data_IF_542108893095
#
_entry.id   IF_542108893095
#
_cell.length_a   1.000
_cell.length_b   1.000
_cell.length_c   1.000
_cell.angle_alpha   90.00
_cell.angle_beta   90.00
_cell.angle_gamma   90.00
#
_symmetry.space_group_name_H-M   'P 1'
#
loop_
_entity.id
_entity.type
_entity.pdbx_description
1 polymer ?
#
# COMPACT_ATOMS: atom_id res chain seq x y z
N UNK A 1 0.29 -5.22 -14.88
CA UNK A 1 -0.47 -4.16 -16.24
C UNK A 1 -0.14 -4.63 -17.39
N UNK A 2 0.97 -4.92 -17.81
CA UNK A 2 0.90 -5.93 -19.65
C UNK A 2 0.73 -7.17 -18.87
N UNK A 3 0.92 -8.31 -17.88
CA UNK A 3 0.80 -9.12 -17.87
C UNK A 3 -0.96 -9.48 -17.94
N UNK A 4 -2.13 -8.85 -17.00
CA UNK A 4 -2.76 -8.59 -17.19
C UNK A 4 -3.71 -8.23 -18.48
N UNK A 5 -3.24 -7.72 -19.03
CA UNK A 5 -3.54 -7.17 -20.31
C UNK A 5 -3.31 -8.03 -21.34
N UNK A 6 -1.99 -9.02 -21.34
CA UNK A 6 -1.93 -10.09 -22.61
C UNK A 6 -2.65 -11.03 -21.77
N UNK A 7 -3.53 -11.60 -20.95
CA UNK A 7 -4.46 -12.56 -20.20
C UNK A 7 -5.93 -11.96 -20.30
N UNK A 8 -6.06 -10.92 -20.92
CA UNK A 8 -7.52 -10.40 -20.57
C UNK A 8 -8.17 -10.24 -19.06
N UNK A 9 -7.38 -9.61 -18.65
CA UNK A 9 -7.86 -9.90 -17.13
C UNK A 9 -7.79 -7.97 -17.06
N UNK A 10 -9.39 -7.66 -15.92
CA UNK A 10 -9.07 -6.02 -15.96
C UNK A 10 -7.91 -6.06 -14.72
N UNK A 11 -7.87 -4.56 -14.40
CA UNK A 11 -6.56 -4.18 -13.90
C UNK A 11 -7.36 -2.98 -12.91
N UNK A 12 -7.14 -3.06 -11.86
CA UNK A 12 -8.24 -1.80 -11.04
C UNK A 12 -7.06 -0.88 -10.02
N UNK A 13 -7.09 0.30 -10.20
CA UNK A 13 -6.15 0.78 -9.69
C UNK A 13 -7.04 1.55 -8.24
N UNK A 14 -6.16 1.16 -6.77
CA UNK A 14 -6.58 1.49 -5.65
C UNK A 14 -6.35 2.88 -5.01
N UNK A 15 -5.01 3.58 -5.53
CA UNK A 15 -5.12 5.04 -5.33
C UNK A 15 -6.32 5.83 -6.19
N UNK A 16 -6.75 6.88 -5.67
CA UNK A 16 -7.75 7.19 -6.07
C UNK A 16 -7.27 8.38 -7.22
N UNK A 17 -7.67 8.64 -8.49
CA UNK A 17 -7.62 9.63 -9.00
C UNK A 17 -7.25 11.02 -8.60
N UNK A 18 -6.62 12.33 -9.22
CA UNK A 18 -6.33 13.21 -8.68
C UNK A 18 -7.41 13.99 -8.77
N UNK A 19 -8.60 13.84 -9.93
CA UNK A 19 -10.10 14.30 -9.98
C UNK A 19 -10.80 14.16 -8.67
N UNK A 20 -10.25 13.29 -7.33
CA UNK A 20 -11.27 12.93 -6.32
C UNK A 20 -10.68 14.15 -5.30
N UNK A 21 -11.85 15.17 -4.76
CA UNK A 21 -11.52 15.91 -4.24
C UNK A 21 -11.08 15.65 -2.72
N UNK A 22 -11.76 14.90 -2.53
CA UNK A 22 -11.11 13.88 -1.23
C UNK A 22 -9.90 13.92 -0.80
N UNK A 23 -9.33 12.71 -2.21
CA UNK A 23 -7.82 12.60 -2.00
C UNK A 23 -6.80 13.57 -1.97
N UNK A 24 -7.11 14.62 -3.26
CA UNK A 24 -6.33 15.66 -3.08
C UNK A 24 -6.13 16.58 -1.97
N UNK A 25 -7.66 16.83 -1.19
CA UNK A 25 -6.81 17.58 0.01
C UNK A 25 -6.54 16.52 0.81
N UNK A 26 -6.52 15.04 0.97
CA UNK A 26 -5.20 14.29 1.75
C UNK A 26 -4.36 14.36 1.71
N UNK A 27 -3.87 14.53 0.00
CA UNK A 27 -2.55 14.51 -0.36
C UNK A 27 -2.21 15.98 -0.14
N UNK A 28 -2.97 17.26 0.29
CA UNK A 28 -2.61 18.21 0.65
C UNK A 28 -1.87 18.18 2.24
N UNK A 29 -2.82 17.66 2.66
CA UNK A 29 -2.71 17.54 4.23
C UNK A 29 -1.48 16.84 4.64
N UNK A 30 -0.78 15.89 3.89
CA UNK A 30 -0.05 14.70 3.98
C UNK A 30 1.27 16.27 3.44
N UNK A 31 1.29 16.54 2.16
CA UNK A 31 2.71 17.32 2.28
C UNK A 31 2.63 18.66 3.31
N UNK A 32 2.00 19.04 3.47
CA UNK A 32 2.09 19.95 4.99
C UNK A 32 2.48 19.78 5.94
N UNK A 33 1.66 18.04 6.15
CA UNK A 33 2.62 17.13 7.49
C UNK A 33 4.00 17.21 7.35
N UNK A 34 4.34 16.97 5.82
CA UNK A 34 6.15 16.25 5.30
C UNK A 34 6.89 17.66 5.99
N UNK A 35 6.52 18.97 5.13
CA UNK A 35 7.27 19.90 5.18
C UNK A 35 7.73 20.81 6.60
N UNK A 36 6.54 19.90 7.64
CA UNK A 36 7.57 20.52 9.07
C UNK A 36 9.37 20.91 8.87
N UNK A 37 9.38 21.95 9.85
CA UNK A 37 10.75 21.68 9.97
C UNK A 37 11.49 20.79 10.57
N UNK A 38 11.15 20.26 11.60
CA UNK A 38 11.57 19.31 12.45
C UNK A 38 11.59 17.96 12.09
N UNK A 39 10.35 17.70 10.67
CA UNK A 39 10.62 16.77 10.07
C UNK A 39 11.76 16.63 9.31
N UNK A 40 12.02 17.73 8.11
CA UNK A 40 12.70 18.20 7.24
C UNK A 40 14.21 17.70 7.72
N UNK A 41 14.80 18.13 9.06
CA UNK A 41 15.74 18.20 9.64
C UNK A 41 15.72 16.50 10.41
N UNK A 42 14.88 15.81 10.15
CA UNK A 42 14.90 14.29 10.54
C UNK A 42 15.07 13.20 9.78
N UNK A 43 14.99 14.26 7.97
CA UNK A 43 15.03 13.62 6.68
C UNK A 43 16.57 13.45 6.79
N UNK A 44 17.26 14.88 7.18
CA UNK A 44 18.91 14.69 6.76
C UNK A 44 19.29 13.85 7.33
N UNK A 45 19.13 13.20 8.43
CA UNK A 45 20.09 12.26 9.34
C UNK A 45 19.34 11.15 9.09
N UNK A 46 18.63 10.76 7.99
CA UNK A 46 17.99 9.47 7.61
C UNK A 46 18.72 8.25 7.59
N UNK A 47 19.49 9.03 6.63
CA UNK A 47 20.74 7.28 6.20
C UNK A 47 21.77 6.68 7.82
N UNK A 48 22.01 7.48 8.69
CA UNK A 48 22.33 7.00 9.86
C UNK A 48 21.16 6.36 10.57
N UNK A 49 20.23 7.09 10.37
CA UNK A 49 19.27 6.44 11.32
C UNK A 49 18.38 4.98 10.70
N UNK A 50 18.55 4.99 9.62
CA UNK A 50 18.47 3.85 8.28
C UNK A 50 19.34 2.94 8.93
N UNK A 51 20.96 3.02 8.57
CA UNK A 51 21.73 1.69 9.18
C UNK A 51 21.41 1.24 10.57
N UNK A 52 20.74 2.07 11.48
CA UNK A 52 20.85 1.47 12.93
C UNK A 52 19.28 0.85 13.06
N UNK A 53 18.13 0.91 12.38
CA UNK A 53 16.84 0.60 12.09
C UNK A 53 17.23 -0.59 11.33
N UNK A 54 17.77 -0.69 10.26
CA UNK A 54 18.33 -1.88 9.80
C UNK A 54 18.43 -3.20 10.81
N UNK A 55 19.72 -2.64 11.23
CA UNK A 55 20.63 -3.60 12.48
C UNK A 55 19.47 -3.71 13.58
N UNK A 56 18.52 -3.09 14.28
CA UNK A 56 17.77 -3.73 15.38
C UNK A 56 16.59 -4.58 14.74
N UNK A 57 15.90 -4.14 13.22
CA UNK A 57 15.25 -5.14 12.57
C UNK A 57 15.61 -6.69 12.01
N UNK A 58 16.65 -6.20 12.09
CA UNK A 58 17.44 -7.96 11.85
C UNK A 58 17.41 -8.59 12.69
N UNK A 59 17.28 -8.05 14.27
CA UNK A 59 17.23 -9.07 15.37
C UNK A 59 15.85 -9.67 15.87
N UNK A 60 15.03 -9.05 14.78
CA UNK A 60 13.64 -9.40 14.73
C UNK A 60 12.78 -10.47 13.89
N UNK A 61 13.48 -10.48 13.06
CA UNK A 61 13.08 -10.91 11.59
C UNK A 61 13.44 -12.81 12.35
N UNK A 62 12.21 -13.00 12.62
CA UNK A 62 12.47 -14.51 12.21
C UNK A 62 12.91 -15.32 11.69
N UNK A 63 13.90 -16.02 12.11
CA UNK A 63 14.69 -17.41 10.72
C UNK A 63 13.26 -18.03 10.57
N UNK A 64 13.51 -18.05 8.61
CA UNK A 64 12.38 -18.80 8.23
C UNK A 64 12.59 -19.93 8.50
N UNK A 65 12.14 -21.12 8.30
CA UNK A 65 12.35 -22.56 7.64
C UNK A 65 13.35 -22.64 6.01
N UNK A 66 14.38 -23.61 6.16
CA UNK A 66 15.49 -23.24 4.99
C UNK A 66 15.08 -23.83 3.30
N UNK A 67 13.52 -23.15 3.23
CA UNK A 67 13.15 -23.26 1.76
C UNK A 67 13.03 -22.07 1.13
N UNK A 68 12.91 -20.77 1.86
CA UNK A 68 12.70 -19.28 1.48
C UNK A 68 14.30 -18.84 0.46
N UNK A 69 13.96 -18.09 -0.20
CA UNK A 69 15.31 -17.38 -0.57
C UNK A 69 15.59 -16.90 0.18
N UNK A 70 17.17 -16.57 0.28
CA UNK A 70 18.46 -16.14 1.29
C UNK A 70 18.24 -14.85 1.35
N UNK A 71 17.06 -14.25 0.31
CA UNK A 71 16.78 -12.47 0.10
C UNK A 71 15.50 -11.93 0.97
N UNK A 72 14.64 -13.22 1.23
CA UNK A 72 13.58 -12.72 2.02
C UNK A 72 13.74 -12.37 3.16
N UNK A 73 14.24 -12.68 4.09
CA UNK A 73 14.55 -11.59 5.89
C UNK A 73 15.55 -10.37 5.84
N UNK A 74 16.34 -10.46 4.52
CA UNK A 74 16.84 -8.78 4.24
C UNK A 74 15.91 -8.11 3.59
N UNK A 75 14.96 -8.63 2.97
CA UNK A 75 13.82 -7.86 2.53
C UNK A 75 12.77 -7.40 3.46
N UNK A 76 12.04 -8.29 4.08
CA UNK A 76 11.72 -8.22 5.07
C UNK A 76 12.68 -7.10 6.77
N UNK A 77 13.44 -6.97 6.75
CA UNK A 77 13.95 -5.89 7.50
C UNK A 77 14.26 -4.67 7.26
N UNK A 78 14.89 -4.63 5.86
CA UNK A 78 14.73 -3.41 5.18
C UNK A 78 13.12 -2.61 4.66
N UNK A 79 11.88 -4.12 4.54
CA UNK A 79 10.43 -3.24 4.40
C UNK A 79 10.18 -2.43 5.89
N UNK A 80 10.25 -3.50 7.02
CA UNK A 80 9.87 -2.75 8.27
C UNK A 80 10.51 -1.93 9.04
N UNK A 81 11.99 -1.27 8.28
CA UNK A 81 13.25 -0.17 8.85
C UNK A 81 12.64 0.98 8.04
N UNK A 82 12.14 0.53 6.71
CA UNK A 82 11.16 1.54 5.70
C UNK A 82 10.09 2.28 6.52
N UNK A 83 8.83 0.88 6.93
CA UNK A 83 7.83 1.31 7.54
C UNK A 83 7.75 2.04 8.82
N UNK A 84 9.22 1.39 10.04
CA UNK A 84 8.88 2.24 10.99
C UNK A 84 9.27 3.77 10.99
N UNK A 85 10.26 4.13 10.27
CA UNK A 85 10.57 5.56 9.90
C UNK A 85 9.90 6.49 8.86
N UNK A 86 8.79 5.89 7.74
CA UNK A 86 8.17 6.41 7.40
C UNK A 86 6.74 6.38 8.75
N UNK A 87 6.29 6.29 9.33
CA UNK A 87 5.37 6.06 10.39
C UNK A 87 5.90 7.17 11.15
N UNK A 88 7.36 7.07 11.66
CA UNK A 88 7.74 8.63 12.49
C UNK A 88 7.87 9.96 12.05
N UNK A 89 7.87 9.76 10.76
CA UNK A 89 7.44 11.00 10.08
C UNK A 89 5.88 11.63 9.13
N UNK A 90 5.41 10.42 9.52
CA UNK A 90 3.56 10.83 8.84
C UNK A 90 3.13 11.01 10.02
N UNK A 91 1.54 11.44 9.62
CA UNK A 91 0.99 11.75 10.81
C UNK A 91 0.21 10.33 11.02
N UNK A 92 -0.15 9.64 12.21
CA UNK A 92 -0.66 8.54 11.99
C UNK A 92 -2.07 8.58 11.84
N UNK A 93 -3.07 9.14 12.00
CA UNK A 93 -4.10 9.34 11.64
C UNK A 93 -4.25 9.43 9.93
N UNK A 94 -3.53 10.08 9.82
CA UNK A 94 -3.66 10.39 8.15
C UNK A 94 -3.01 8.83 7.51
N UNK A 95 -2.18 8.44 8.02
CA UNK A 95 -2.21 6.97 7.07
C UNK A 95 -2.99 5.45 7.62
N UNK A 96 -4.03 5.70 8.65
CA UNK A 96 -4.52 4.83 9.00
C UNK A 96 -6.00 5.15 8.00
N UNK A 97 -6.58 6.42 7.67
CA UNK A 97 -7.27 6.77 7.22
C UNK A 97 -7.00 6.39 5.63
N UNK A 98 -5.90 6.56 4.95
CA UNK A 98 -5.65 6.41 3.70
C UNK A 98 -5.34 4.44 3.86
N UNK A 99 -5.27 3.89 4.13
CA UNK A 99 -5.10 2.24 4.82
C UNK A 99 -6.39 1.97 4.35
N UNK A 100 -7.26 2.56 5.13
CA UNK A 100 -9.15 2.12 5.23
C UNK A 100 -9.55 2.62 4.06
N UNK A 101 -8.79 3.83 3.97
CA UNK A 101 -9.86 4.04 2.34
C UNK A 101 -9.54 3.24 0.92
N UNK A 102 -7.98 2.51 1.12
CA UNK A 102 -7.51 1.59 0.51
C UNK A 102 -7.92 0.19 0.57
N UNK A 103 -8.64 -0.39 1.39
CA UNK A 103 -9.16 -1.40 1.59
C UNK A 103 -10.22 -1.15 1.19
N UNK A 104 -11.09 -0.33 1.34
CA UNK A 104 -12.76 0.13 1.04
C UNK A 104 -12.72 -0.37 -0.27
N UNK A 105 -11.69 0.62 -0.81
CA UNK A 105 -11.55 0.47 -2.71
C UNK A 105 -11.23 -0.80 -3.07
N UNK A 106 -10.38 -1.86 -2.24
CA UNK A 106 -10.01 -3.50 -2.36
C UNK A 106 -11.35 -4.34 -2.42
N UNK A 107 -12.10 -3.72 -1.13
CA UNK A 107 -13.50 -4.48 -1.16
C UNK A 107 -14.66 -4.22 -2.42
N UNK A 108 -14.75 -2.92 -2.94
CA UNK A 108 -15.19 -2.54 -3.96
C UNK A 108 -14.56 -3.14 -5.08
N UNK A 109 -13.51 -3.40 -5.55
CA UNK A 109 -13.02 -4.04 -6.87
C UNK A 109 -13.43 -5.63 -6.39
N UNK A 110 -13.47 -6.31 -5.54
CA UNK A 110 -13.58 -7.97 -5.39
C UNK A 110 -15.05 -8.08 -5.58
N UNK A 111 -16.41 -6.84 -5.25
CA UNK A 111 -17.36 -6.97 -5.33
C UNK A 111 -17.78 -6.35 -6.83
N UNK A 112 -17.13 -5.58 -7.24
CA UNK A 112 -17.29 -5.79 -8.92
C UNK A 112 -16.85 -7.09 -9.57
N UNK A 113 -15.46 -7.61 -9.59
CA UNK A 113 -15.05 -8.70 -9.87
C UNK A 113 -16.43 -9.82 -9.71
N UNK A 114 -16.89 -10.23 -8.48
CA UNK A 114 -17.68 -11.26 -7.77
C UNK A 114 -19.31 -10.89 -8.70
N UNK A 115 -19.14 -9.40 -8.92
CA UNK A 115 -20.63 -9.49 -10.06
C UNK A 115 -20.56 -9.86 -11.27
N UNK A 116 -19.23 -9.71 -12.02
CA UNK A 116 -18.69 -9.96 -13.27
C UNK A 116 -18.99 -11.76 -13.74
N UNK A 117 -18.12 -11.54 -12.53
CA UNK A 117 -17.11 -13.56 -12.70
C UNK A 117 -17.73 -14.37 -12.23
N UNK A 118 -18.39 -14.13 -10.95
CA UNK A 118 -19.14 -15.07 -9.35
C UNK A 118 -18.54 -14.84 -8.41
N UNK A 119 -18.92 -15.50 -7.25
CA UNK A 119 -18.64 -15.45 -6.18
C UNK A 119 -16.91 -16.06 -5.25
N UNK A 120 -16.41 -16.73 -6.68
CA UNK A 120 -15.31 -17.31 -6.31
C UNK A 120 -14.28 -16.59 -7.19
N UNK A 121 -14.53 -15.63 -7.60
CA UNK A 121 -13.58 -14.19 -8.46
C UNK A 121 -12.60 -13.91 -7.06
N UNK A 122 -11.10 -13.88 -7.97
CA UNK A 122 -10.03 -13.77 -6.81
C UNK A 122 -9.54 -12.05 -7.11
N UNK A 123 -9.40 -11.35 -6.47
CA UNK A 123 -8.62 -10.54 -6.33
C UNK A 123 -7.06 -10.47 -6.02
N UNK A 124 -5.89 -10.32 -7.10
CA UNK A 124 -4.24 -10.42 -6.99
C UNK A 124 -3.96 -9.19 -6.68
N UNK A 125 -3.41 -8.67 -5.70
CA UNK A 125 -3.05 -7.52 -5.02
C UNK A 125 -1.47 -7.26 -4.69
N UNK A 126 -0.68 -6.76 -5.85
CA UNK A 126 0.71 -6.43 -5.15
C UNK A 126 1.24 -5.76 -4.90
N UNK A 127 1.55 -5.65 -3.81
CA UNK A 127 1.78 -3.79 -2.91
C UNK A 127 3.23 -4.41 -2.24
N UNK A 128 3.70 -3.40 -1.74
CA UNK A 128 5.13 -3.67 -1.07
C UNK A 128 4.66 -4.34 -0.28
N UNK A 129 5.66 -5.19 0.62
CA UNK A 129 6.28 -5.68 1.79
C UNK A 129 5.75 -4.68 2.69
N UNK A 130 6.39 -3.89 3.01
CA UNK A 130 5.94 -3.20 4.41
C UNK A 130 5.06 -2.48 4.23
N UNK A 131 4.17 -2.34 3.73
CA UNK A 131 2.02 -2.02 3.34
C UNK A 131 1.71 -3.59 3.66
N UNK A 132 2.09 -4.63 3.73
CA UNK A 132 1.52 -5.41 4.39
C UNK A 132 0.37 -5.58 5.10
N UNK A 133 1.08 -5.67 6.53
CA UNK A 133 0.44 -5.48 7.91
C UNK A 133 -0.69 -4.51 7.78
N UNK A 134 -0.40 -3.35 7.43
CA UNK A 134 -1.22 -2.38 7.87
C UNK A 134 -2.07 -2.30 6.96
N UNK A 135 -2.21 -2.74 5.83
CA UNK A 135 -3.18 -3.25 5.02
C UNK A 135 -4.49 -4.26 5.13
N UNK A 136 -3.76 -5.54 5.83
CA UNK A 136 -4.69 -6.32 6.14
C UNK A 136 -5.16 -5.92 7.45
N UNK A 137 -4.69 -5.11 8.24
CA UNK A 137 -5.51 -4.61 9.59
C UNK A 137 -6.31 -3.89 8.99
N UNK A 138 -6.25 -3.16 8.25
CA UNK A 138 -7.45 -2.03 7.75
C UNK A 138 -8.62 -3.10 7.09
N UNK A 139 -8.53 -4.22 6.20
CA UNK A 139 -9.22 -4.91 6.33
C UNK A 139 -10.19 -5.41 6.68
N UNK A 140 -9.85 -5.68 8.19
CA UNK A 140 -10.26 -6.77 9.24
C UNK A 140 -10.98 -5.86 9.99
N UNK A 141 -11.22 -4.11 9.38
CA UNK A 141 -12.48 -3.58 9.96
C UNK A 141 -13.21 -3.74 9.27
N UNK A 142 -13.65 -4.51 8.30
CA UNK A 142 -14.18 -4.51 7.26
C UNK A 142 -15.02 -2.91 6.47
N UNK A 143 -14.28 -2.06 6.12
CA UNK A 143 -14.51 -0.78 5.78
C UNK A 143 -15.64 -0.98 4.57
N UNK A 144 -17.15 -0.08 4.91
CA UNK A 144 -17.62 -0.02 3.47
C UNK A 144 -16.97 -0.09 2.31
N UNK A 145 -17.34 -0.66 1.02
CA UNK A 145 -17.01 -1.07 -0.29
C UNK A 145 -17.25 0.38 -0.86
N UNK A 146 -15.88 0.86 -1.88
CA UNK A 146 -16.21 2.49 -2.50
C UNK A 146 -16.00 1.69 -3.76
N UNK A 147 -16.83 1.97 -4.76
CA UNK A 147 -16.77 1.53 -6.15
C UNK A 147 -16.71 2.20 -6.93
N UNK A 148 -17.39 4.13 -6.52
CA UNK A 148 -17.79 4.24 -7.53
C UNK A 148 -16.42 5.10 -8.09
N UNK A 149 -15.65 5.31 -8.22
CA UNK A 149 -14.10 5.73 -8.96
C UNK A 149 -12.62 4.40 -9.03
N UNK A 150 -13.29 3.35 -8.99
CA UNK A 150 -12.67 1.98 -9.43
C UNK A 150 -12.96 2.09 -11.12
N UNK A 151 -11.99 2.86 -12.04
CA UNK A 151 -12.52 2.62 -13.22
C UNK A 151 -10.97 1.30 -13.60
N UNK A 152 -11.58 0.52 -14.16
CA UNK A 152 -10.88 -0.82 -14.45
C UNK A 152 -10.29 -0.06 -15.73
N UNK A 153 -8.78 -0.71 -16.05
CA UNK A 153 -8.59 -0.36 -17.17
C UNK A 153 -9.55 -1.56 -18.22
N UNK A 154 -10.89 -1.00 -18.90
CA UNK A 154 -10.76 -1.89 -19.93
C UNK A 154 -9.46 -1.74 -21.14
N UNK A 155 -9.07 -3.05 -21.60
CA UNK A 155 -8.41 -2.39 -22.38
C UNK A 155 -9.16 -2.00 -23.60
N UNK A 156 -8.54 -0.58 -24.02
CA UNK A 156 -9.16 0.07 -25.10
C UNK A 156 -7.96 -0.36 -25.81
N UNK A 157 -8.74 -0.86 -27.04
CA UNK A 157 -8.25 -1.18 -28.23
C UNK A 157 -7.74 0.18 -28.64
N UNK A 158 -6.33 0.26 -28.73
CA UNK A 158 -5.72 1.32 -29.85
C UNK A 158 -5.67 0.65 -31.31
N UNK A 159 -6.71 1.50 -31.88
CA UNK A 159 -7.08 1.58 -33.18
C UNK A 159 -5.93 2.05 -33.79
#
# INVERSE_FOLDING_TARGET
HKAAVNHDRPVYFIEPDMDDEEWAEFLGKEAKAMTRPLKLARIVFTSRRWRKGIKKMRKHVIEQPSREPDGLQAASALAATWWSLNRENSVDELNEAKDLRFAARLRGGLEILRETYGDDAILLVPIQQAWRNSMLSALETLPDAETSSLVGSSVQEEE
#
